data_IF_348390903298
#
_entry.id   IF_348390903298
#
_cell.length_a   1.000
_cell.length_b   1.000
_cell.length_c   1.000
_cell.angle_alpha   90.00
_cell.angle_beta   90.00
_cell.angle_gamma   90.00
#
_symmetry.space_group_name_H-M   'P 1'
#
loop_
_entity.id
_entity.type
_entity.pdbx_description
1 polymer ?
#
# COMPACT_ATOMS: atom_id res chain seq x y z
N UNK A 1 -18.88 19.55 1.35
CA UNK A 1 -17.68 19.52 1.64
C UNK A 1 -17.07 18.08 1.76
N UNK A 2 -17.67 16.98 2.80
CA UNK A 2 -16.96 15.54 3.23
C UNK A 2 -17.53 15.14 1.86
N UNK A 3 -18.96 15.54 1.57
CA UNK A 3 -19.23 14.19 0.27
C UNK A 3 -18.85 14.32 -0.79
N UNK A 4 -17.96 15.79 -1.05
CA UNK A 4 -17.20 15.82 -2.41
C UNK A 4 -15.86 15.33 -2.87
N UNK A 5 -15.24 15.46 -0.79
CA UNK A 5 -14.18 14.12 -0.84
C UNK A 5 -14.00 12.94 -1.00
N UNK A 6 -15.64 12.83 -0.60
CA UNK A 6 -15.62 11.20 -0.68
C UNK A 6 -15.97 10.68 -2.07
N UNK A 7 -16.51 11.79 -2.65
CA UNK A 7 -16.97 11.49 -4.47
C UNK A 7 -15.47 11.57 -5.01
N UNK A 8 -14.68 12.01 -4.85
CA UNK A 8 -13.32 12.38 -5.72
C UNK A 8 -12.45 10.94 -5.52
N UNK A 9 -12.65 10.30 -3.92
CA UNK A 9 -11.87 9.23 -3.89
C UNK A 9 -12.07 8.25 -4.46
N UNK A 10 -14.13 7.89 -4.45
CA UNK A 10 -14.64 6.48 -5.30
C UNK A 10 -14.99 7.21 -6.61
N UNK A 11 -14.69 8.11 -6.99
CA UNK A 11 -14.86 8.30 -8.92
C UNK A 11 -12.92 8.32 -9.11
N UNK A 12 -12.58 7.53 -8.27
CA UNK A 12 -10.70 7.89 -8.86
C UNK A 12 -10.53 7.00 -9.95
N UNK A 13 -10.49 7.15 -10.99
CA UNK A 13 -10.07 5.94 -11.86
C UNK A 13 -8.42 6.33 -12.85
N UNK A 14 -7.59 7.37 -12.18
CA UNK A 14 -6.21 7.75 -12.96
C UNK A 14 -5.32 6.18 -13.06
N UNK A 15 -4.28 6.34 -13.50
CA UNK A 15 -3.16 5.51 -13.88
C UNK A 15 -2.21 6.03 -14.21
N UNK A 16 -1.46 5.01 -15.06
CA UNK A 16 -0.55 5.18 -16.01
C UNK A 16 -0.41 4.16 -16.92
N UNK A 17 0.00 4.25 -17.86
CA UNK A 17 0.43 2.84 -19.07
C UNK A 17 2.13 3.20 -18.97
N UNK A 18 2.09 1.77 -19.10
CA UNK A 18 3.38 0.80 -18.95
C UNK A 18 3.65 0.07 -20.13
N UNK A 19 4.82 0.05 -20.56
CA UNK A 19 5.11 -0.76 -21.65
C UNK A 19 5.31 -1.91 -21.49
N UNK A 20 5.22 -3.34 -22.31
CA UNK A 20 5.91 -4.54 -21.81
C UNK A 20 6.69 -4.69 -20.74
N UNK A 21 8.09 -4.35 -21.74
CA UNK A 21 9.45 -4.07 -20.79
C UNK A 21 9.85 -3.35 -19.55
N UNK A 22 8.62 -2.23 -19.39
CA UNK A 22 8.89 -1.75 -18.06
C UNK A 22 7.68 -3.10 -16.81
N UNK A 23 7.16 -3.34 -17.65
CA UNK A 23 5.94 -4.46 -16.55
C UNK A 23 7.18 -6.05 -16.48
N UNK A 24 8.10 -6.25 -16.95
CA UNK A 24 9.11 -7.42 -16.60
C UNK A 24 8.96 -8.02 -15.50
N UNK A 25 8.98 -9.30 -15.13
CA UNK A 25 8.68 -10.04 -14.12
C UNK A 25 7.34 -9.95 -13.59
N UNK A 26 6.56 -9.55 -14.00
CA UNK A 26 5.13 -9.61 -13.72
C UNK A 26 4.06 -10.81 -14.47
N UNK A 27 3.55 -11.65 -14.07
CA UNK A 27 2.81 -12.76 -13.64
C UNK A 27 1.96 -12.56 -14.93
N UNK A 28 1.79 -13.51 -16.00
CA UNK A 28 1.02 -13.45 -17.39
C UNK A 28 -0.50 -13.16 -17.18
N UNK A 29 -0.98 -13.49 -15.98
CA UNK A 29 -2.43 -13.33 -15.60
C UNK A 29 -2.91 -12.13 -15.04
N UNK A 30 -1.68 -11.65 -14.02
CA UNK A 30 -1.80 -10.48 -13.82
C UNK A 30 -1.57 -8.95 -14.83
N UNK A 31 -1.18 -9.10 -16.03
CA UNK A 31 -0.80 -8.40 -17.22
C UNK A 31 -1.80 -8.59 -18.18
N UNK A 32 -2.92 -9.88 -18.09
CA UNK A 32 -4.43 -9.66 -18.67
C UNK A 32 -5.30 -9.22 -18.28
N UNK A 33 -5.33 -8.47 -16.81
CA UNK A 33 -6.21 -7.89 -15.73
C UNK A 33 -6.07 -6.56 -16.71
N UNK A 34 -4.85 -6.12 -17.20
CA UNK A 34 -4.41 -4.37 -17.37
C UNK A 34 -4.97 -4.02 -18.87
N UNK A 35 -5.59 -3.33 -18.98
CA UNK A 35 -6.32 -2.65 -20.28
C UNK A 35 -5.14 -2.38 -21.57
N UNK A 36 -5.56 -2.54 -22.58
CA UNK A 36 -4.26 -2.68 -23.60
C UNK A 36 -4.56 -1.60 -24.64
N UNK A 37 -3.31 -1.11 -24.83
CA UNK A 37 -3.66 -0.39 -26.26
C UNK A 37 -2.02 -1.18 -27.34
N UNK A 38 -2.37 -1.29 -27.91
CA UNK A 38 -1.22 -0.79 -29.64
C UNK A 38 -1.27 0.42 -29.91
N UNK A 39 0.21 0.92 -29.95
CA UNK A 39 0.16 2.25 -30.91
C UNK A 39 0.50 2.07 -32.19
N UNK A 40 0.95 2.72 -33.29
CA UNK A 40 1.09 2.66 -34.49
C UNK A 40 2.44 1.88 -34.88
N UNK A 41 3.20 2.33 -34.03
CA UNK A 41 4.98 1.89 -33.64
C UNK A 41 4.91 -0.02 -32.81
N UNK A 42 3.59 -0.78 -33.01
CA UNK A 42 3.89 -1.77 -32.75
C UNK A 42 4.33 -1.84 -30.78
N UNK A 43 4.33 -0.87 -30.34
CA UNK A 43 4.39 -1.14 -28.68
C UNK A 43 3.11 -1.11 -28.02
N UNK A 44 3.64 -2.36 -27.09
CA UNK A 44 2.34 -2.90 -26.31
C UNK A 44 2.26 -2.19 -25.17
N UNK A 45 0.83 -1.68 -24.72
CA UNK A 45 0.58 -0.64 -23.64
C UNK A 45 -0.22 -1.74 -22.59
N UNK A 46 -0.39 -1.52 -21.43
CA UNK A 46 -0.60 -1.97 -20.49
C UNK A 46 -1.24 -0.70 -19.59
N UNK A 47 -2.49 -0.60 -19.65
CA UNK A 47 -3.15 0.47 -18.36
C UNK A 47 -2.63 0.19 -16.58
N UNK A 48 -2.47 0.75 -16.11
CA UNK A 48 -2.55 -0.02 -14.51
C UNK A 48 -2.92 1.43 -13.69
N UNK A 49 -4.36 1.24 -13.36
CA UNK A 49 -4.60 1.85 -12.45
C UNK A 49 -3.93 2.56 -10.88
N UNK A 50 -4.41 3.65 -10.41
CA UNK A 50 -3.34 4.14 -9.08
C UNK A 50 -4.48 3.58 -7.99
N UNK A 51 -5.57 1.99 -8.39
CA UNK A 51 -5.92 1.40 -7.09
C UNK A 51 -4.98 0.70 -6.73
N UNK A 52 -5.55 0.55 -5.20
CA UNK A 52 -4.42 -0.39 -4.58
C UNK A 52 -3.72 -1.70 -4.99
N UNK A 53 -4.90 -2.01 -5.64
CA UNK A 53 -5.13 -3.71 -6.10
C UNK A 53 -3.70 -3.71 -7.85
N UNK A 54 -4.23 -2.61 -8.64
CA UNK A 54 -3.59 -2.49 -9.65
C UNK A 54 -1.74 -2.37 -8.90
N UNK A 55 -2.01 -1.18 -8.35
CA UNK A 55 -0.58 -0.76 -7.89
C UNK A 55 0.37 -1.68 -6.84
N UNK A 56 -0.13 -2.07 -5.92
CA UNK A 56 0.43 -3.25 -5.26
C UNK A 56 1.33 -4.67 -6.51
N UNK A 57 0.43 -4.87 -7.37
CA UNK A 57 0.92 -6.13 -8.35
C UNK A 57 2.17 -5.44 -9.11
N UNK A 58 2.20 -3.95 -9.53
CA UNK A 58 3.34 -3.29 -10.57
C UNK A 58 4.50 -3.53 -9.17
N UNK A 59 4.15 -2.92 -8.09
CA UNK A 59 5.01 -2.81 -7.20
C UNK A 59 5.84 -4.25 -6.46
N UNK A 60 5.02 -5.35 -6.51
CA UNK A 60 5.22 -6.40 -6.26
C UNK A 60 5.92 -7.23 -7.16
N UNK A 61 5.67 -6.94 -8.22
CA UNK A 61 6.38 -7.89 -9.24
C UNK A 61 7.27 -6.88 -10.35
N UNK A 62 6.91 -6.13 -10.46
CA UNK A 62 8.19 -5.45 -11.54
C UNK A 62 9.62 -5.25 -11.11
N UNK A 63 10.57 -6.35 -12.02
CA UNK A 63 11.77 -5.87 -11.57
C UNK A 63 12.59 -4.32 -11.69
N UNK A 64 11.97 -3.81 -12.82
CA UNK A 64 12.56 -2.76 -13.14
C UNK A 64 12.13 -1.27 -11.67
N UNK A 65 13.35 -0.91 -11.01
CA UNK A 65 13.05 0.04 -9.77
C UNK A 65 12.46 1.16 -10.03
N UNK A 66 12.43 1.95 -11.32
CA UNK A 66 12.37 3.22 -12.07
C UNK A 66 10.06 2.46 -12.25
N UNK A 67 10.53 1.54 -12.93
CA UNK A 67 9.04 1.17 -12.39
C UNK A 67 7.86 1.07 -11.56
N UNK A 68 8.72 1.11 -10.39
CA UNK A 68 8.19 0.53 -9.18
C UNK A 68 7.74 1.99 -8.86
N UNK A 69 8.77 3.00 -8.66
CA UNK A 69 9.00 4.33 -8.85
C UNK A 69 7.40 5.09 -9.39
N UNK A 70 8.10 5.02 -10.06
CA UNK A 70 6.65 5.56 -11.28
C UNK A 70 5.58 5.72 -10.77
N UNK A 71 5.40 4.22 -10.67
CA UNK A 71 3.73 3.53 -9.90
C UNK A 71 3.53 4.11 -8.47
N UNK A 72 4.23 4.23 -7.48
CA UNK A 72 4.10 4.57 -6.28
C UNK A 72 4.42 5.92 -6.20
N UNK A 73 4.36 6.23 -7.02
CA UNK A 73 4.80 8.72 -7.29
C UNK A 73 3.75 8.90 -7.14
N UNK A 74 2.85 8.07 -8.78
CA UNK A 74 1.66 8.04 -9.28
C UNK A 74 0.32 7.91 -8.39
N UNK A 75 0.34 6.94 -7.45
CA UNK A 75 -0.40 6.25 -6.29
C UNK A 75 -0.77 7.33 -5.26
N UNK A 76 0.71 7.66 -4.84
CA UNK A 76 0.67 8.59 -3.57
C UNK A 76 -0.10 10.00 -4.55
N UNK A 77 0.46 10.43 -5.46
CA UNK A 77 0.12 11.43 -5.36
C UNK A 77 -1.63 12.09 -6.16
N UNK A 78 -2.04 10.75 -6.26
CA UNK A 78 -3.06 10.78 -6.99
C UNK A 78 -4.49 11.77 -6.32
N UNK A 79 -5.40 12.75 -6.86
CA UNK A 79 -6.08 13.20 -5.92
C UNK A 79 -5.69 14.81 -5.17
N UNK A 80 -4.84 15.49 -5.49
CA UNK A 80 -4.13 16.74 -5.58
C UNK A 80 -4.91 17.75 -5.36
N UNK A 81 -6.61 17.70 -5.60
CA UNK A 81 -7.06 18.35 -5.64
C UNK A 81 -8.18 18.46 -4.24
N UNK A 82 -7.85 16.89 -3.75
CA UNK A 82 -8.21 17.34 -2.32
C UNK A 82 -7.52 17.45 -0.79
N UNK A 83 -6.62 18.02 -1.01
CA UNK A 83 -5.44 18.77 0.16
C UNK A 83 -6.96 19.19 0.75
N UNK A 84 -6.78 21.10 -0.27
CA UNK A 84 -7.39 21.86 0.45
C UNK A 84 -8.91 21.38 1.14
N UNK A 85 -9.24 20.47 0.38
CA UNK A 85 -10.92 20.00 1.22
C UNK A 85 -10.75 19.40 2.47
N UNK A 86 -9.49 18.72 2.88
CA UNK A 86 -9.31 17.89 4.13
C UNK A 86 -8.32 19.06 4.95
N UNK A 87 -7.61 19.85 4.86
CA UNK A 87 -7.04 21.25 5.60
C UNK A 87 -8.58 21.67 5.88
N UNK A 88 -9.41 22.57 4.87
CA UNK A 88 -10.88 22.58 5.40
C UNK A 88 -11.99 21.78 6.32
N UNK A 89 -11.94 20.35 5.93
CA UNK A 89 -12.59 19.67 6.83
C UNK A 89 -12.26 19.54 8.55
N UNK A 90 -10.61 19.28 8.41
CA UNK A 90 -9.80 19.14 10.13
C UNK A 90 -10.23 20.15 10.32
N UNK A 91 -10.51 21.94 9.89
CA UNK A 91 -10.28 23.18 10.46
C UNK A 91 -11.96 23.38 11.22
N UNK A 92 -13.04 22.97 10.03
CA UNK A 92 -14.25 22.68 10.72
C UNK A 92 -14.41 21.95 11.86
N UNK A 93 -14.23 20.77 11.67
CA UNK A 93 -14.05 20.14 13.01
C UNK A 93 -13.48 20.74 14.00
N UNK A 94 -12.33 20.94 14.29
CA UNK A 94 -11.74 21.35 15.58
C UNK A 94 -12.94 22.56 15.57
N UNK A 95 -12.89 23.40 15.10
CA UNK A 95 -14.14 24.61 15.36
C UNK A 95 -15.57 24.11 16.00
N UNK A 96 -15.77 23.02 15.23
CA UNK A 96 -16.97 22.34 15.90
C UNK A 96 -17.17 21.99 16.99
N UNK A 97 -15.42 20.93 17.50
CA UNK A 97 -15.28 20.37 18.95
C UNK A 97 -15.30 21.75 19.98
N UNK A 98 -14.39 23.08 19.50
CA UNK A 98 -14.64 24.14 20.52
C UNK A 98 -15.85 24.08 20.74
N UNK A 99 -17.07 24.75 19.87
CA UNK A 99 -17.79 24.90 20.04
C UNK A 99 -18.73 24.29 21.55
N UNK A 100 -18.24 22.78 20.96
CA UNK A 100 -19.28 21.52 22.16
C UNK A 100 -18.12 21.98 23.54
N UNK A 101 -17.31 22.50 23.48
CA UNK A 101 -16.74 22.78 24.88
C UNK A 101 -15.46 21.86 25.22
N UNK A 102 -15.37 20.97 23.51
CA UNK A 102 -13.87 20.16 24.13
C UNK A 102 -12.50 20.89 23.09
N UNK A 103 -11.45 20.41 23.73
CA UNK A 103 -10.21 20.99 23.44
C UNK A 103 -9.51 20.87 22.35
N UNK A 104 -10.38 19.88 21.48
CA UNK A 104 -9.77 19.39 20.28
C UNK A 104 -10.79 17.77 19.52
N UNK A 105 -11.25 18.23 18.79
CA UNK A 105 -11.88 16.99 17.40
C UNK A 105 -11.03 15.18 17.92
N UNK A 106 -10.05 15.36 18.54
CA UNK A 106 -9.73 13.81 18.83
C UNK A 106 -10.70 13.73 20.59
N UNK A 107 -10.44 14.79 20.68
CA UNK A 107 -10.92 14.60 22.53
C UNK A 107 -12.64 14.43 22.15
N UNK A 108 -13.26 15.24 21.63
CA UNK A 108 -15.35 14.97 21.49
C UNK A 108 -15.02 13.60 20.60
N UNK A 109 -14.31 12.98 19.77
CA UNK A 109 -14.32 11.61 18.95
C UNK A 109 -14.47 10.67 20.17
N UNK A 110 -13.40 11.10 21.20
CA UNK A 110 -12.38 9.95 22.08
C UNK A 110 -13.79 9.86 23.12
N UNK A 111 -14.85 10.22 23.66
CA UNK A 111 -15.07 10.44 24.95
C UNK A 111 -16.27 9.10 24.67
N UNK A 112 -17.06 8.93 24.08
CA UNK A 112 -17.41 7.70 24.19
C UNK A 112 -16.73 6.46 23.52
N UNK A 113 -15.50 6.49 23.13
CA UNK A 113 -14.92 5.40 22.95
C UNK A 113 -14.28 4.60 24.30
N UNK A 114 -13.58 3.40 23.75
CA UNK A 114 -12.69 2.48 25.28
C UNK A 114 -11.47 3.76 25.62
N UNK A 115 -10.39 4.44 24.66
CA UNK A 115 -9.36 5.11 24.63
C UNK A 115 -9.98 6.06 25.67
N UNK A 116 -11.23 6.90 25.80
CA UNK A 116 -11.57 7.87 26.61
C UNK A 116 -10.84 9.37 26.28
N UNK A 117 -10.12 9.18 26.00
CA UNK A 117 -8.80 10.44 25.97
C UNK A 117 -7.68 10.42 24.94
N UNK A 118 -7.31 11.32 24.30
CA UNK A 118 -6.05 11.92 23.59
C UNK A 118 -4.69 11.22 24.25
N UNK A 119 -5.04 11.46 25.32
CA UNK A 119 -3.11 11.16 26.16
C UNK A 119 -3.57 9.57 26.15
N UNK A 120 -4.52 8.71 26.68
CA UNK A 120 -4.38 7.46 26.55
C UNK A 120 -4.06 6.72 25.12
N UNK A 121 -4.60 7.68 24.16
CA UNK A 121 -4.26 6.95 22.78
C UNK A 121 -2.75 7.25 21.98
N UNK A 122 -1.55 8.25 22.78
CA UNK A 122 -0.54 8.49 22.83
C UNK A 122 0.39 7.71 23.66
N UNK A 123 -0.14 7.71 24.91
CA UNK A 123 0.80 6.15 25.83
C UNK A 123 0.62 5.17 25.29
N UNK A 124 -0.70 4.64 24.73
CA UNK A 124 -0.61 3.29 24.00
C UNK A 124 0.36 3.36 22.67
N UNK A 125 0.16 4.54 21.83
CA UNK A 125 0.98 4.12 20.63
C UNK A 125 2.78 4.00 21.40
N UNK A 126 3.08 4.67 22.10
CA UNK A 126 4.32 5.17 22.79
C UNK A 126 4.87 3.70 23.22
N UNK A 127 3.71 3.07 24.04
CA UNK A 127 4.16 1.43 24.28
C UNK A 127 4.15 0.45 23.02
N UNK A 128 3.83 0.74 21.92
CA UNK A 128 3.38 -0.35 20.75
C UNK A 128 4.79 0.00 19.80
N UNK A 129 5.16 1.22 20.14
CA UNK A 129 6.47 1.73 19.45
C UNK A 129 7.67 0.95 19.70
N UNK A 130 7.66 1.25 21.15
CA UNK A 130 8.98 0.51 21.91
C UNK A 130 8.97 -0.78 21.86
N UNK A 131 7.85 -1.58 21.66
CA UNK A 131 7.85 -2.79 21.84
C UNK A 131 8.17 -3.37 20.24
N UNK A 132 7.83 -2.92 19.46
CA UNK A 132 7.94 -3.22 17.82
C UNK A 132 9.39 -2.70 17.11
N UNK A 133 10.10 -1.47 17.90
CA UNK A 133 10.95 -0.88 17.13
C UNK A 133 12.18 -2.33 16.96
N UNK A 134 12.26 -2.76 17.79
CA UNK A 134 13.46 -3.82 17.28
C UNK A 134 13.29 -5.10 16.41
N UNK A 135 11.96 -4.99 16.51
CA UNK A 135 11.31 -6.71 15.42
C UNK A 135 11.12 -6.04 13.65
N UNK A 136 11.09 -4.48 13.97
CA UNK A 136 10.56 -3.59 13.20
C UNK A 136 11.98 -3.60 12.00
N UNK A 137 12.97 -2.90 13.15
CA UNK A 137 14.41 -2.90 12.35
C UNK A 137 15.19 -4.13 12.04
N UNK A 138 14.97 -4.93 12.45
CA UNK A 138 15.60 -6.39 11.81
C UNK A 138 14.69 -6.79 10.72
N UNK A 139 13.32 -6.61 10.66
CA UNK A 139 12.92 -7.47 9.41
C UNK A 139 13.44 -6.16 8.21
N UNK A 140 13.62 -4.76 8.39
CA UNK A 140 14.10 -3.95 7.47
C UNK A 140 15.42 -3.94 7.30
N UNK A 141 16.51 -4.48 8.01
CA UNK A 141 17.85 -5.13 7.97
C UNK A 141 17.53 -6.21 6.97
N UNK A 142 16.87 -7.44 7.22
CA UNK A 142 16.68 -8.70 5.89
C UNK A 142 15.84 -8.27 4.90
N UNK A 143 15.08 -7.52 4.77
CA UNK A 143 14.80 -6.66 3.20
C UNK A 143 15.75 -6.23 3.00
N UNK A 144 16.53 -5.48 3.09
CA UNK A 144 17.94 -4.80 2.86
C UNK A 144 18.97 -5.71 2.19
N UNK A 145 19.20 -6.61 3.12
CA UNK A 145 19.76 -7.64 2.87
C UNK A 145 19.49 -8.53 1.68
N UNK A 146 18.29 -8.70 1.83
CA UNK A 146 17.41 -9.45 0.12
C UNK A 146 17.88 -8.42 -0.83
N UNK A 147 17.73 -6.96 -0.72
CA UNK A 147 17.49 -6.41 -1.89
C UNK A 147 19.24 -6.52 -2.74
N UNK A 148 20.51 -6.09 -1.56
CA UNK A 148 21.81 -6.51 -2.55
C UNK A 148 22.25 -7.78 -2.45
N UNK A 149 21.86 -8.83 -1.93
CA UNK A 149 21.79 -10.37 -2.86
C UNK A 149 21.04 -10.45 -4.12
N UNK A 150 20.22 -9.56 -4.11
CA UNK A 150 19.12 -10.02 -5.81
C UNK A 150 19.98 -9.08 -6.51
N UNK A 151 20.36 -7.91 -6.05
CA UNK A 151 21.06 -6.80 -7.36
C UNK A 151 22.47 -7.89 -7.76
N UNK A 152 22.95 -7.65 -6.71
CA UNK A 152 24.78 -8.78 -6.69
C UNK A 152 24.17 -9.96 -8.00
N UNK A 153 22.71 -10.88 -7.40
CA UNK A 153 22.78 -12.50 -8.49
C UNK A 153 22.63 -11.78 -9.64
N UNK A 154 21.67 -10.93 -9.57
CA UNK A 154 21.66 -10.29 -11.62
C UNK A 154 22.20 -9.75 -11.98
N UNK A 155 23.26 -9.11 -11.32
CA UNK A 155 24.39 -8.24 -11.76
C UNK A 155 24.07 -7.09 -12.57
N UNK A 156 22.81 -6.45 -11.50
CA UNK A 156 21.41 -5.34 -12.26
C UNK A 156 22.19 -4.28 -11.11
N UNK A 157 22.98 -3.43 -11.96
CA UNK A 157 24.00 -2.38 -11.65
C UNK A 157 22.50 -0.91 -11.61
N UNK A 158 21.64 -1.13 -12.18
CA UNK A 158 20.92 0.35 -12.56
C UNK A 158 20.61 0.34 -11.22
N UNK A 159 20.41 0.05 -10.16
CA UNK A 159 19.97 0.38 -8.62
C UNK A 159 20.88 1.62 -8.01
N UNK A 160 20.91 2.79 -8.70
CA UNK A 160 22.03 3.77 -8.13
C UNK A 160 21.50 3.97 -6.16
N UNK A 161 20.98 3.39 -5.96
CA UNK A 161 20.82 3.21 -4.43
C UNK A 161 20.41 1.88 -3.98
N UNK A 162 21.95 0.81 -4.06
CA UNK A 162 21.79 -0.27 -3.61
C UNK A 162 21.39 -0.19 -1.85
N UNK A 163 22.70 0.39 -1.55
CA UNK A 163 22.19 0.62 -0.05
C UNK A 163 21.21 1.14 0.44
N UNK A 164 20.18 2.05 -0.12
CA UNK A 164 19.15 1.85 0.46
C UNK A 164 17.35 1.62 0.55
N UNK A 165 16.70 1.40 1.11
CA UNK A 165 15.28 0.88 0.69
C UNK A 165 14.75 1.16 0.65
N UNK A 166 14.02 1.89 -0.54
CA UNK A 166 13.20 2.81 -1.02
C UNK A 166 12.05 2.43 -0.36
N UNK A 167 10.62 3.07 -0.93
CA UNK A 167 9.40 2.69 -0.37
C UNK A 167 8.69 2.09 -1.60
N UNK A 168 9.05 1.98 -2.44
CA UNK A 168 8.59 1.25 -3.28
C UNK A 168 9.27 0.33 -3.76
N UNK A 169 10.76 -0.30 -3.32
CA UNK A 169 11.01 -2.08 -3.03
C UNK A 169 11.00 -2.60 -2.10
N UNK A 170 10.12 -2.54 -1.07
CA UNK A 170 9.44 -3.21 -0.30
C UNK A 170 8.38 -4.19 -0.49
N UNK A 171 7.87 -4.00 -1.55
CA UNK A 171 7.15 -5.09 -1.91
C UNK A 171 7.64 -6.21 -2.54
N UNK A 172 8.19 -5.88 -3.31
CA UNK A 172 9.32 -6.57 -4.29
C UNK A 172 10.03 -7.70 -3.35
N UNK A 173 11.10 -6.90 -2.84
CA UNK A 173 11.50 -7.87 -2.01
C UNK A 173 11.79 -8.57 -0.96
N UNK A 174 10.12 -8.35 0.03
CA UNK A 174 9.43 -8.84 0.83
C UNK A 174 8.61 -10.09 -0.14
N UNK A 175 8.09 -9.60 -1.68
CA UNK A 175 7.63 -11.04 -2.06
C UNK A 175 8.47 -12.24 -2.54
N UNK A 176 9.88 -11.49 -2.41
CA UNK A 176 10.90 -12.80 -3.13
C UNK A 176 11.54 -13.22 -1.68
N UNK A 177 11.60 -12.50 -0.66
CA UNK A 177 11.49 -13.33 0.58
C UNK A 177 10.49 -14.48 1.11
N UNK A 178 9.67 -14.13 0.92
CA UNK A 178 8.61 -15.01 1.05
C UNK A 178 8.87 -16.08 0.19
N UNK A 179 8.82 -16.00 -1.08
CA UNK A 179 8.85 -17.31 -2.17
C UNK A 179 10.52 -18.16 -1.92
N UNK A 180 11.43 -17.50 -1.46
CA UNK A 180 12.20 -18.17 -0.60
C UNK A 180 12.02 -19.06 0.84
N UNK A 181 11.00 -18.76 1.38
CA UNK A 181 10.30 -19.73 2.52
C UNK A 181 9.93 -20.62 1.66
N UNK A 182 9.44 -20.67 0.44
CA UNK A 182 8.29 -21.72 -0.14
C UNK A 182 6.76 -20.92 0.62
N UNK A 183 6.64 -19.97 0.66
CA UNK A 183 5.22 -19.63 1.08
C UNK A 183 4.64 -19.04 -0.08
N UNK A 184 3.73 -19.91 -0.97
CA UNK A 184 3.00 -19.20 -1.94
C UNK A 184 1.69 -18.46 -1.86
N UNK A 185 1.16 -17.85 -1.85
CA UNK A 185 -0.05 -17.33 -0.94
C UNK A 185 -1.40 -18.05 -1.95
N UNK A 186 -1.14 -18.72 -2.78
CA UNK A 186 -1.87 -19.47 -4.36
C UNK A 186 -2.16 -20.68 -3.29
N UNK A 187 -1.01 -21.71 -2.29
CA UNK A 187 -0.90 -22.57 -2.12
C UNK A 187 -2.03 -22.35 -1.00
N UNK A 188 -2.01 -21.53 0.05
CA UNK A 188 -2.47 -20.64 1.73
C UNK A 188 -4.09 -20.88 0.97
N UNK A 189 -3.86 -19.79 -0.24
CA UNK A 189 -5.42 -19.80 -0.38
C UNK A 189 -6.72 -21.39 -0.41
N UNK A 190 -5.87 -22.02 -0.85
CA UNK A 190 -6.50 -23.65 -1.02
C UNK A 190 -6.96 -24.11 0.26
N UNK A 191 -6.41 -23.57 1.12
CA UNK A 191 -6.92 -24.43 2.62
C UNK A 191 -7.88 -23.39 3.26
N UNK A 192 -8.38 -22.39 2.75
CA UNK A 192 -9.43 -21.67 3.08
C UNK A 192 -10.43 -21.33 2.18
N UNK A 193 -10.89 -22.04 1.61
CA UNK A 193 -12.21 -21.70 0.70
C UNK A 193 -13.13 -21.35 1.25
N UNK A 194 -13.86 -20.23 0.76
CA UNK A 194 -14.46 -19.30 1.49
C UNK A 194 -15.77 -19.77 2.11
N UNK A 195 -16.51 -20.58 1.72
CA UNK A 195 -17.40 -21.17 1.79
C UNK A 195 -17.43 -22.05 3.20
N UNK A 196 -16.58 -22.66 3.45
CA UNK A 196 -15.93 -23.35 4.49
C UNK A 196 -15.50 -22.81 5.40
N UNK A 197 -14.73 -22.05 5.52
CA UNK A 197 -14.19 -21.09 6.45
C UNK A 197 -15.25 -20.01 6.87
N UNK A 198 -16.25 -19.24 6.36
CA UNK A 198 -17.07 -18.88 6.58
C UNK A 198 -18.42 -19.55 7.64
N UNK A 199 -18.74 -21.15 7.31
CA UNK A 199 -19.46 -21.59 8.20
C UNK A 199 -18.89 -22.18 9.09
N UNK A 200 -17.85 -22.55 9.32
CA UNK A 200 -17.01 -22.81 10.27
C UNK A 200 -16.31 -21.70 11.26
N UNK A 201 -16.62 -20.07 10.76
CA UNK A 201 -16.53 -19.15 11.75
C UNK A 201 -18.29 -18.81 12.15
N UNK A 202 -18.87 -18.82 11.43
CA UNK A 202 -20.58 -19.03 11.94
C UNK A 202 -20.49 -20.15 13.17
N UNK A 203 -20.31 -21.66 12.91
CA UNK A 203 -20.04 -22.13 14.40
C UNK A 203 -19.44 -22.20 15.32
N UNK A 204 -18.70 -21.04 15.17
CA UNK A 204 -17.52 -21.10 16.43
C UNK A 204 -18.32 -19.74 16.91
N UNK A 205 -19.16 -19.14 16.72
CA UNK A 205 -19.98 -17.82 16.93
C UNK A 205 -21.47 -18.07 17.83
N UNK A 206 -21.98 -19.17 17.56
CA UNK A 206 -23.08 -19.86 18.11
C UNK A 206 -22.71 -20.48 19.47
#
# INVERSE_FOLDING_TARGET
MRSRFNKSIRDEDSGLWFCLEELDGMPQHELARFAKQVEPQETRLRFARNRKADSQVVLGYARNPATRKKMYVSSAYKLPGNVGLLEEIAKRRHENARLLGYASHVAFRLETKVAKTPEFVQELFEKLEQALFTQAYQEQQAISERKKSYLHDNNDLTDEDEDTLNPWDTAFYNRLAKEDMRVHQENVSEYFPLRHTVLAMLELLS
#
